data_IF_645088246663
#
_entry.id   IF_645088246663
#
_cell.length_a   1.000
_cell.length_b   1.000
_cell.length_c   1.000
_cell.angle_alpha   90.00
_cell.angle_beta   90.00
_cell.angle_gamma   90.00
#
_symmetry.space_group_name_H-M   'P 1'
#
loop_
_entity.id
_entity.type
_entity.pdbx_description
1 polymer ?
#
# COMPACT_ATOMS: atom_id res chain seq x y z
N UNK A 1 13.27 19.77 -25.41
CA UNK A 1 13.41 18.27 -26.29
C UNK A 1 12.74 18.37 -28.01
N UNK A 2 12.51 18.89 -29.03
CA UNK A 2 11.92 19.05 -30.09
C UNK A 2 12.95 18.29 -31.10
N UNK A 3 13.71 17.30 -31.51
CA UNK A 3 14.93 16.82 -32.30
C UNK A 3 14.31 15.11 -31.88
N UNK A 4 14.28 14.77 -31.21
CA UNK A 4 13.55 13.18 -30.89
C UNK A 4 12.93 13.21 -29.77
N UNK A 5 12.08 12.07 -29.71
CA UNK A 5 11.39 11.07 -28.85
C UNK A 5 11.50 9.63 -29.02
N UNK A 6 12.21 9.01 -27.82
CA UNK A 6 12.33 7.32 -27.59
C UNK A 6 11.07 7.30 -26.66
N UNK A 7 10.38 6.03 -27.00
CA UNK A 7 9.22 5.56 -26.16
C UNK A 7 9.10 4.02 -26.20
N UNK A 8 8.80 3.35 -24.88
CA UNK A 8 8.95 2.10 -24.51
C UNK A 8 7.78 1.84 -24.07
N UNK A 9 7.17 0.92 -23.68
CA UNK A 9 6.44 -0.02 -22.73
C UNK A 9 6.90 -1.28 -22.20
N UNK A 10 6.79 -1.05 -20.73
CA UNK A 10 6.84 -2.63 -19.92
C UNK A 10 5.52 -2.98 -19.46
N UNK A 11 5.83 -4.27 -19.25
CA UNK A 11 3.85 -5.13 -18.75
C UNK A 11 4.32 -4.66 -17.40
N UNK A 12 3.45 -3.94 -16.62
CA UNK A 12 3.23 -3.72 -15.11
C UNK A 12 2.47 -4.71 -14.60
N UNK A 13 1.19 -4.58 -14.78
CA UNK A 13 0.25 -5.10 -14.47
C UNK A 13 -0.43 -3.66 -14.12
N UNK A 14 -2.06 -4.53 -13.57
CA UNK A 14 -2.94 -3.07 -12.69
C UNK A 14 -2.65 -3.47 -10.88
N UNK A 15 -0.86 -3.29 -11.03
CA UNK A 15 -0.03 -3.64 -9.17
C UNK A 15 -1.01 -2.26 -8.51
N UNK A 16 -1.01 -1.23 -8.89
CA UNK A 16 -1.14 -0.04 -8.50
C UNK A 16 -2.95 0.69 -8.79
N UNK A 17 -3.75 -0.57 -9.06
CA UNK A 17 -4.66 -0.29 -9.35
C UNK A 17 -6.24 -1.06 -8.74
N UNK A 18 -7.14 -1.04 -9.10
CA UNK A 18 -8.41 -1.74 -8.07
C UNK A 18 -8.44 -3.19 -8.81
N UNK A 19 -8.17 -4.00 -7.48
CA UNK A 19 -8.82 -5.55 -7.76
C UNK A 19 -7.18 -6.39 -7.81
N UNK A 20 -6.01 -5.80 -7.51
CA UNK A 20 -4.74 -6.74 -7.18
C UNK A 20 -4.68 -6.91 -5.44
N UNK A 21 -4.55 -6.01 -4.88
CA UNK A 21 -4.85 -6.15 -3.30
C UNK A 21 -6.39 -6.03 -2.80
N UNK A 22 -6.92 -7.00 -2.03
CA UNK A 22 -8.90 -7.09 -1.57
C UNK A 22 -9.08 -5.49 -1.47
N UNK A 23 -7.83 -4.59 -0.79
CA UNK A 23 -8.52 -2.84 -0.18
C UNK A 23 -8.14 -2.02 -1.48
N UNK A 24 -7.96 -2.43 -2.36
CA UNK A 24 -7.43 -1.61 -3.29
C UNK A 24 -8.42 -0.67 -4.15
N UNK A 25 -8.85 0.28 -3.92
CA UNK A 25 -9.60 1.72 -4.10
C UNK A 25 -8.82 2.47 -5.51
N UNK A 26 -9.91 3.02 -6.21
CA UNK A 26 -9.46 4.59 -6.78
C UNK A 26 -9.49 5.45 -5.70
N UNK A 27 -8.48 6.49 -6.27
CA UNK A 27 -8.61 7.69 -5.43
C UNK A 27 -9.81 8.49 -5.41
N UNK A 28 -10.39 8.14 -3.96
CA UNK A 28 -12.08 8.58 -3.49
C UNK A 28 -11.23 9.83 -1.90
N UNK A 29 -13.11 10.11 -2.08
CA UNK A 29 -12.61 10.48 -0.43
C UNK A 29 -12.63 9.22 0.68
N UNK A 30 -11.80 9.22 1.01
CA UNK A 30 -11.86 8.28 2.43
C UNK A 30 -10.73 7.36 2.15
N UNK A 31 -9.88 7.58 0.98
CA UNK A 31 -9.04 6.73 0.52
C UNK A 31 -7.79 7.07 0.63
N UNK A 32 -6.71 5.97 1.71
CA UNK A 32 -5.64 6.40 1.80
C UNK A 32 -4.44 6.30 0.46
N UNK A 33 -3.94 7.47 0.55
CA UNK A 33 -3.09 8.29 -0.13
C UNK A 33 -1.56 8.27 0.59
N UNK A 34 -1.28 7.95 1.90
CA UNK A 34 0.18 8.46 2.21
C UNK A 34 -0.14 7.37 3.62
N UNK A 35 1.03 6.70 4.14
CA UNK A 35 1.54 5.79 5.14
C UNK A 35 2.84 6.08 5.75
N UNK A 36 2.58 6.35 7.27
CA UNK A 36 3.94 6.98 8.08
C UNK A 36 4.15 5.38 8.79
N UNK A 37 5.08 5.09 9.12
CA UNK A 37 5.48 4.37 10.53
C UNK A 37 6.61 4.76 11.33
N UNK A 38 5.87 5.33 12.43
CA UNK A 38 6.53 5.95 13.70
C UNK A 38 7.13 4.96 14.66
N UNK A 39 8.03 3.97 14.26
CA UNK A 39 8.20 3.02 15.47
C UNK A 39 7.09 2.09 15.75
N UNK A 40 6.23 1.53 16.68
CA UNK A 40 5.09 0.65 16.53
C UNK A 40 3.99 1.96 16.28
N UNK A 41 3.92 2.72 15.79
CA UNK A 41 2.63 3.35 15.31
C UNK A 41 2.80 3.68 13.61
N UNK A 42 1.71 3.74 13.23
CA UNK A 42 1.65 3.66 11.91
C UNK A 42 0.28 4.77 11.69
N UNK A 43 0.60 5.94 11.23
CA UNK A 43 -0.56 7.13 10.78
C UNK A 43 -0.75 7.06 8.92
N UNK A 44 -1.94 7.30 8.84
CA UNK A 44 -2.39 7.08 6.88
C UNK A 44 -2.75 8.51 7.01
N UNK A 45 -3.22 9.14 5.79
CA UNK A 45 -4.17 10.40 5.13
C UNK A 45 -4.32 9.73 3.84
N UNK A 46 -6.05 10.36 4.31
CA UNK A 46 -7.00 10.01 3.46
C UNK A 46 -7.78 11.11 2.58
N UNK A 47 -7.61 10.88 1.42
CA UNK A 47 -8.65 12.36 0.86
C UNK A 47 -9.70 13.05 1.61
N UNK A 48 -10.08 13.68 1.50
CA UNK A 48 -10.41 14.96 2.29
C UNK A 48 -10.65 14.27 4.14
N UNK A 49 -9.97 14.02 4.53
CA UNK A 49 -9.83 13.24 6.42
C UNK A 49 -11.20 12.59 6.54
N UNK A 50 -11.55 11.98 5.46
CA UNK A 50 -12.81 10.90 5.84
C UNK A 50 -12.39 9.59 6.35
N UNK A 51 -13.23 8.96 6.70
CA UNK A 51 -13.03 7.68 7.26
C UNK A 51 -12.31 6.52 5.89
N UNK A 52 -11.37 5.84 6.43
CA UNK A 52 -10.61 5.05 5.96
C UNK A 52 -11.27 3.89 5.25
N UNK A 53 -11.45 3.95 3.93
CA UNK A 53 -12.44 2.92 3.20
C UNK A 53 -11.61 2.11 2.14
N UNK A 54 -10.37 2.59 1.80
CA UNK A 54 -9.37 1.54 1.09
C UNK A 54 -8.10 2.16 0.78
N UNK A 55 -7.49 1.98 -0.03
CA UNK A 55 -5.67 2.03 -0.04
C UNK A 55 -5.58 2.49 -1.47
N UNK A 56 -5.49 3.70 -1.97
CA UNK A 56 -4.62 3.94 -3.64
C UNK A 56 -3.38 3.63 -3.73
N UNK A 57 -3.00 3.51 -5.12
CA UNK A 57 -1.43 3.54 -5.55
C UNK A 57 -0.25 3.90 -4.88
N UNK A 58 -0.88 5.24 -4.59
CA UNK A 58 0.38 5.84 -3.94
C UNK A 58 0.77 5.76 -2.63
N UNK A 59 -0.65 5.24 -2.12
CA UNK A 59 -0.71 4.83 -0.53
C UNK A 59 -0.01 3.49 -0.24
N UNK A 60 -0.55 2.59 -1.26
CA UNK A 60 0.41 0.88 -1.52
C UNK A 60 1.70 1.50 -1.53
N UNK A 61 2.33 2.13 -2.21
CA UNK A 61 3.75 2.65 -2.47
C UNK A 61 4.57 2.94 -1.12
N UNK A 62 3.42 4.25 -0.59
CA UNK A 62 4.13 4.12 1.22
C UNK A 62 4.21 3.57 1.76
N UNK A 63 2.82 2.64 2.03
CA UNK A 63 2.83 1.41 2.83
C UNK A 63 3.99 0.16 2.76
N UNK A 64 4.26 -0.31 1.15
CA UNK A 64 5.42 -1.19 1.47
C UNK A 64 6.31 -0.66 1.35
N UNK A 65 7.19 1.20 1.04
CA UNK A 65 8.26 1.61 1.81
C UNK A 65 8.29 1.28 3.02
N UNK A 66 7.16 1.47 3.61
CA UNK A 66 7.35 1.79 5.09
C UNK A 66 7.42 0.82 5.88
N UNK A 67 6.73 -0.29 5.69
CA UNK A 67 6.69 -1.61 5.99
C UNK A 67 8.17 -2.78 5.62
N UNK A 68 8.84 -2.56 4.45
CA UNK A 68 9.78 -2.02 4.32
C UNK A 68 11.17 -2.11 5.36
N UNK A 69 10.97 -0.75 5.73
CA UNK A 69 11.99 0.41 6.42
C UNK A 69 11.54 -0.40 7.95
N UNK A 70 10.45 -0.19 8.45
CA UNK A 70 10.39 -0.95 9.69
C UNK A 70 10.49 -2.61 10.18
N UNK A 71 10.99 -3.42 8.99
CA UNK A 71 11.40 -4.36 8.80
C UNK A 71 9.89 -5.58 9.03
N UNK A 72 8.48 -5.09 8.98
CA UNK A 72 7.81 -6.12 9.22
C UNK A 72 7.84 -6.74 7.46
N UNK A 73 8.21 -6.13 6.00
CA UNK A 73 8.23 -7.09 5.01
C UNK A 73 9.73 -7.17 4.74
N UNK A 74 10.35 -8.89 4.32
CA UNK A 74 11.52 -8.77 3.66
C UNK A 74 12.22 -8.09 2.23
N UNK A 75 13.06 -8.21 2.15
CA UNK A 75 13.35 -7.58 0.57
C UNK A 75 13.12 -9.02 -0.37
N UNK A 76 12.18 -9.74 -0.42
CA UNK A 76 11.32 -10.68 -1.20
C UNK A 76 10.54 -10.02 -0.90
N UNK A 77 9.66 -9.38 -0.20
CA UNK A 77 8.39 -8.80 -0.14
C UNK A 77 7.70 -9.66 0.70
N UNK A 78 7.84 -10.53 1.64
CA UNK A 78 7.13 -11.85 2.10
C UNK A 78 6.82 -10.54 3.44
N UNK A 79 5.82 -11.05 4.30
CA UNK A 79 4.51 -10.83 5.56
C UNK A 79 5.94 -12.40 6.00
N UNK A 80 6.65 -11.70 7.05
CA UNK A 80 6.37 -12.37 8.07
C UNK A 80 5.72 -13.48 8.88
N UNK A 81 4.95 -14.83 9.29
CA UNK A 81 3.82 -15.05 9.56
C UNK A 81 3.88 -14.74 11.07
N UNK A 82 5.31 -14.84 11.89
CA UNK A 82 4.84 -13.83 13.46
C UNK A 82 5.08 -12.65 13.45
N UNK A 83 5.13 -11.97 12.57
CA UNK A 83 4.86 -10.34 12.43
C UNK A 83 3.26 -10.10 13.06
N UNK A 84 3.37 -9.44 14.25
CA UNK A 84 2.91 -8.79 14.57
C UNK A 84 0.97 -7.97 14.07
N UNK A 85 0.40 -8.15 14.04
CA UNK A 85 -1.05 -8.01 12.67
C UNK A 85 -1.05 -8.72 11.50
N UNK A 86 0.38 -9.82 11.32
CA UNK A 86 -0.43 -10.91 10.45
C UNK A 86 -1.07 -11.74 10.48
N UNK A 87 -2.33 -12.05 9.55
CA UNK A 87 -3.45 -13.23 9.83
C UNK A 87 -3.64 -13.62 8.79
N UNK A 88 -4.25 -15.21 8.80
CA UNK A 88 -4.76 -15.77 7.33
C UNK A 88 -5.86 -15.35 7.56
N UNK A 89 -6.79 -15.13 6.28
CA UNK A 89 -8.05 -14.76 5.93
C UNK A 89 -8.31 -15.22 4.29
N UNK A 90 -9.14 -16.11 4.37
CA UNK A 90 -9.67 -17.20 3.67
C UNK A 90 -8.45 -17.76 2.81
N UNK A 91 -7.10 -18.69 3.56
CA UNK A 91 -6.15 -18.89 2.74
C UNK A 91 -5.25 -18.20 2.94
N UNK A 92 -5.33 -16.75 2.67
CA UNK A 92 -4.32 -15.37 2.17
C UNK A 92 -3.82 -14.89 3.84
N UNK A 93 -2.50 -15.04 3.54
CA UNK A 93 -1.68 -14.08 4.34
C UNK A 93 -1.67 -12.39 4.51
N UNK A 94 -2.71 -11.96 5.64
CA UNK A 94 -2.84 -10.45 5.37
C UNK A 94 -2.48 -9.70 6.67
N UNK A 95 -1.95 -8.65 5.98
CA UNK A 95 -1.62 -7.35 7.22
C UNK A 95 -2.52 -6.76 7.93
N UNK A 96 -3.06 -6.48 8.92
CA UNK A 96 -3.72 -5.32 9.46
C UNK A 96 -3.47 -4.08 9.34
N UNK A 97 -4.02 -2.99 8.81
CA UNK A 97 -3.22 -1.82 8.92
C UNK A 97 -4.34 -0.94 9.93
N UNK A 98 -3.39 -1.09 10.84
CA UNK A 98 -3.91 -0.27 12.10
C UNK A 98 -4.09 1.05 12.28
N UNK A 99 -4.29 2.27 11.31
CA UNK A 99 -4.26 3.27 11.40
C UNK A 99 -6.06 3.72 10.58
N UNK A 100 -6.34 4.63 11.93
CA UNK A 100 -7.02 5.50 11.38
C UNK A 100 -6.44 6.75 10.31
N UNK A 101 -7.99 7.20 9.76
CA UNK A 101 -8.17 8.65 9.00
C UNK A 101 -7.69 10.22 9.91
#
# INVERSE_FOLDING_TARGET
NKDWLLVGAGAAGPALEEGIAGICKRAESGIKYDVEIRGNDMECRTFNDAPPEGICGSGMVSLIYEMYSAGIIGHDGILDPEQKGVDVIDGIITYAIPCAS
#
